data_IF_367377027391
#
_entry.id   IF_367377027391
#
_cell.length_a   1.000
_cell.length_b   1.000
_cell.length_c   1.000
_cell.angle_alpha   90.00
_cell.angle_beta   90.00
_cell.angle_gamma   90.00
#
_symmetry.space_group_name_H-M   'P 1'
#
loop_
_entity.id
_entity.type
_entity.pdbx_description
1 polymer ?
#
# COMPACT_ATOMS: atom_id res chain seq x y z
N UNK A 1 -10.90 24.54 6.34
CA UNK A 1 -10.94 23.42 6.56
C UNK A 1 -9.40 22.86 5.51
N UNK A 2 -8.12 22.16 6.86
CA UNK A 2 -7.85 21.42 6.17
C UNK A 2 -7.47 20.00 6.06
N UNK A 3 -7.28 19.39 5.06
CA UNK A 3 -7.37 17.66 4.73
C UNK A 3 -5.99 17.07 3.99
N UNK A 4 -5.46 15.74 4.51
CA UNK A 4 -4.62 15.45 3.70
C UNK A 4 -5.16 14.55 2.13
N UNK A 5 -4.90 14.87 1.49
CA UNK A 5 -4.46 13.90 0.11
C UNK A 5 -3.52 13.33 -0.78
N UNK A 6 -3.30 12.57 -0.92
CA UNK A 6 -2.70 11.56 -1.74
C UNK A 6 -2.37 12.31 -3.13
N UNK A 7 -1.79 12.98 -4.32
CA UNK A 7 -2.05 13.68 -5.70
C UNK A 7 -3.18 14.53 -5.60
N UNK A 8 -3.56 15.29 -4.01
CA UNK A 8 -4.43 16.11 -3.68
C UNK A 8 -4.25 17.69 -4.78
N UNK A 9 -2.76 17.66 -5.17
CA UNK A 9 -2.20 18.99 -5.94
C UNK A 9 -1.71 18.26 -7.47
N UNK A 10 -1.28 18.43 -8.46
CA UNK A 10 -0.26 18.17 -10.01
C UNK A 10 -0.86 18.96 -10.82
N UNK A 11 -0.08 18.74 -11.71
CA UNK A 11 -0.17 19.31 -13.16
C UNK A 11 -0.47 18.51 -14.32
N UNK A 12 -0.43 17.35 -13.93
CA UNK A 12 -1.12 16.05 -14.93
C UNK A 12 -2.48 16.56 -15.45
N UNK A 13 -3.30 17.22 -14.91
CA UNK A 13 -4.13 17.36 -15.28
C UNK A 13 -5.09 18.70 -15.30
N UNK A 14 -5.87 18.41 -16.22
CA UNK A 14 -6.33 20.78 -16.37
C UNK A 14 -7.44 20.60 -14.87
N UNK A 15 -7.64 19.61 -14.08
CA UNK A 15 -8.86 19.83 -13.18
C UNK A 15 -8.77 18.28 -12.24
N UNK A 16 -8.77 18.75 -10.71
CA UNK A 16 -8.50 17.58 -9.93
C UNK A 16 -10.14 17.70 -9.26
N UNK A 17 -10.36 16.54 -8.71
CA UNK A 17 -11.76 16.38 -8.19
C UNK A 17 -11.85 15.61 -6.57
N UNK A 18 -11.33 16.59 -6.01
CA UNK A 18 -11.38 15.84 -4.27
C UNK A 18 -12.81 14.91 -3.82
N UNK A 19 -12.77 14.11 -3.40
CA UNK A 19 -13.67 13.48 -2.51
C UNK A 19 -13.06 13.62 -0.82
N UNK A 20 -13.80 14.43 -0.07
CA UNK A 20 -13.56 14.96 0.91
C UNK A 20 -14.71 15.05 2.45
N UNK A 21 -14.11 14.69 3.50
CA UNK A 21 -14.77 14.40 4.21
C UNK A 21 -15.00 15.60 5.16
N UNK A 22 -16.03 16.16 5.09
CA UNK A 22 -16.66 17.31 6.10
C UNK A 22 -17.87 16.87 6.56
N UNK A 23 -17.77 17.86 7.91
CA UNK A 23 -19.40 18.20 8.70
C UNK A 23 -20.14 18.66 8.53
N UNK A 24 -21.37 19.38 8.12
CA UNK A 24 -22.56 19.87 7.64
C UNK A 24 -23.05 20.65 9.32
N UNK A 25 -23.04 21.87 9.03
CA UNK A 25 -23.42 23.04 10.87
C UNK A 25 -24.54 22.01 11.09
N UNK A 26 -24.93 22.07 12.39
CA UNK A 26 -25.73 21.17 12.97
C UNK A 26 -25.69 19.19 12.93
N UNK A 27 -24.70 18.98 12.61
CA UNK A 27 -24.04 17.48 12.70
C UNK A 27 -23.70 16.81 13.70
N UNK A 28 -24.63 15.14 13.73
CA UNK A 28 -23.98 14.83 15.24
C UNK A 28 -22.40 14.80 15.52
N UNK A 29 -21.82 15.14 16.73
CA UNK A 29 -20.75 15.07 17.32
C UNK A 29 -19.67 13.56 16.92
N UNK A 30 -18.25 13.62 16.46
CA UNK A 30 -17.85 12.72 16.58
C UNK A 30 -17.60 12.01 14.88
N UNK A 31 -18.01 10.55 14.75
CA UNK A 31 -17.66 10.21 12.99
C UNK A 31 -18.60 10.16 12.62
N UNK A 32 -19.89 9.98 13.66
CA UNK A 32 -21.38 10.14 13.24
C UNK A 32 -21.71 11.26 12.13
N UNK A 33 -21.21 12.35 12.57
CA UNK A 33 -21.75 13.39 11.77
C UNK A 33 -20.72 13.98 10.75
N UNK A 34 -20.53 12.66 9.64
CA UNK A 34 -19.51 12.67 9.02
C UNK A 34 -20.03 12.78 7.43
N UNK A 35 -19.89 13.66 6.70
CA UNK A 35 -20.75 13.45 5.01
C UNK A 35 -19.52 13.45 4.44
N UNK A 36 -20.03 12.97 2.85
CA UNK A 36 -19.10 13.29 1.56
C UNK A 36 -19.35 13.87 0.68
N UNK A 37 -18.28 14.53 0.31
CA UNK A 37 -18.42 15.84 -0.98
C UNK A 37 -17.61 15.64 -1.67
N UNK A 38 -18.18 15.73 -3.23
CA UNK A 38 -17.19 16.35 -4.54
C UNK A 38 -16.65 17.68 -4.07
N UNK A 39 -15.29 17.99 -4.71
CA UNK A 39 -14.94 19.23 -4.43
C UNK A 39 -13.83 19.18 -6.01
N UNK A 40 -14.65 20.31 -6.72
CA UNK A 40 -13.23 19.83 -7.82
C UNK A 40 -12.67 21.46 -7.46
N UNK A 41 -11.16 21.32 -8.27
CA UNK A 41 -10.04 22.57 -8.06
C UNK A 41 -10.50 23.39 -8.54
N UNK A 42 -11.04 23.51 -9.84
CA UNK A 42 -11.46 24.41 -10.58
C UNK A 42 -13.05 23.94 -10.94
N UNK A 43 -14.22 25.07 -10.72
CA UNK A 43 -15.46 25.16 -10.47
C UNK A 43 -15.85 24.31 -12.40
N UNK A 44 -16.69 23.51 -12.41
CA UNK A 44 -17.36 23.06 -13.80
C UNK A 44 -18.19 24.32 -14.47
N UNK A 45 -18.76 24.31 -15.08
CA UNK A 45 -19.83 25.03 -15.93
C UNK A 45 -20.79 24.31 -16.41
N UNK A 46 -22.14 24.52 -16.81
CA UNK A 46 -23.57 23.68 -16.87
C UNK A 46 -23.07 22.65 -18.39
N UNK A 47 -22.64 23.95 -19.15
CA UNK A 47 -21.60 23.32 -20.18
C UNK A 47 -20.78 22.47 -20.21
N UNK A 48 -20.14 21.70 -19.11
CA UNK A 48 -18.90 20.67 -18.94
C UNK A 48 -17.87 21.96 -18.43
N UNK A 49 -17.62 22.80 -19.24
CA UNK A 49 -15.97 23.64 -19.52
C UNK A 49 -15.99 24.10 -18.11
N UNK A 50 -14.40 24.16 -17.90
CA UNK A 50 -13.61 24.76 -16.86
C UNK A 50 -14.11 26.73 -16.11
N UNK A 51 -14.84 26.46 -15.40
CA UNK A 51 -14.93 27.87 -14.50
C UNK A 51 -13.93 28.35 -13.71
N UNK A 52 -14.02 29.12 -12.74
CA UNK A 52 -13.23 29.94 -11.66
C UNK A 52 -12.32 29.05 -11.33
N UNK A 53 -11.47 29.03 -10.72
CA UNK A 53 -10.59 28.89 -9.58
C UNK A 53 -11.70 27.99 -8.35
N UNK A 54 -12.05 27.14 -7.59
CA UNK A 54 -12.69 27.23 -6.46
C UNK A 54 -11.94 26.89 -5.06
N UNK A 55 -11.13 28.21 -5.03
CA UNK A 55 -10.54 28.51 -3.77
C UNK A 55 -10.21 26.86 -2.80
N UNK A 56 -9.26 26.00 -3.56
CA UNK A 56 -9.00 25.14 -3.56
C UNK A 56 -7.31 25.52 -3.33
N UNK A 57 -6.34 25.26 -2.49
CA UNK A 57 -5.06 25.14 -2.64
C UNK A 57 -4.32 23.95 -1.76
N UNK A 58 -2.93 23.29 -2.41
CA UNK A 58 -1.85 22.80 -1.51
C UNK A 58 -1.48 23.88 -0.77
N UNK A 59 -1.01 23.68 0.80
CA UNK A 59 -0.74 24.58 1.74
C UNK A 59 0.86 23.74 2.07
N UNK A 60 1.15 23.10 2.07
CA UNK A 60 2.19 21.84 2.25
C UNK A 60 2.27 20.63 1.88
N UNK A 61 3.18 19.85 1.32
CA UNK A 61 3.18 18.60 1.01
C UNK A 61 4.17 17.88 2.42
N UNK A 62 3.50 16.41 3.18
CA UNK A 62 4.25 15.72 3.98
C UNK A 62 5.56 15.60 3.52
N UNK A 63 6.30 15.34 4.94
CA UNK A 63 7.33 14.87 5.23
C UNK A 63 7.46 13.31 5.14
N UNK A 64 7.86 12.36 4.44
CA UNK A 64 7.22 10.90 5.13
C UNK A 64 8.56 10.18 5.39
N UNK A 65 8.26 8.26 5.55
CA UNK A 65 9.32 7.90 5.78
C UNK A 65 10.13 7.39 4.88
N UNK A 66 9.16 7.21 3.40
CA UNK A 66 9.18 6.61 2.05
C UNK A 66 7.98 6.98 1.33
N UNK A 67 8.21 6.57 0.00
CA UNK A 67 7.05 6.88 -1.02
C UNK A 67 6.96 8.64 -1.50
N UNK A 68 7.92 8.98 -1.62
CA UNK A 68 8.23 10.39 -1.70
C UNK A 68 7.80 10.94 -3.22
N UNK A 69 7.58 9.88 -4.08
CA UNK A 69 6.95 10.48 -5.44
C UNK A 69 5.58 10.50 -5.32
N UNK A 70 5.11 9.30 -4.37
CA UNK A 70 3.52 9.99 -4.13
C UNK A 70 3.01 10.54 -3.06
N UNK A 71 3.07 12.18 -3.07
CA UNK A 71 3.06 13.44 -2.87
C UNK A 71 1.81 13.34 -1.73
N UNK A 72 1.73 13.37 -0.17
CA UNK A 72 0.57 13.55 0.60
C UNK A 72 0.60 15.36 0.68
N UNK A 73 -0.61 15.67 -0.23
CA UNK A 73 -0.76 16.95 -0.18
C UNK A 73 -1.58 17.93 1.31
N UNK A 74 -1.24 18.29 2.05
CA UNK A 74 -1.89 19.18 2.78
C UNK A 74 -3.21 20.38 2.09
N UNK A 75 -4.28 19.92 1.68
CA UNK A 75 -4.95 21.03 1.01
C UNK A 75 -5.79 21.61 1.93
N UNK A 76 -6.38 23.00 1.28
CA UNK A 76 -6.71 24.07 2.46
C UNK A 76 -8.48 24.05 1.41
N UNK A 77 -9.39 23.97 1.80
CA UNK A 77 -10.72 24.76 1.45
C UNK A 77 -11.03 26.03 1.95
N UNK A 78 -10.96 26.97 1.07
CA UNK A 78 -11.37 28.72 1.63
C UNK A 78 -12.41 28.69 1.09
N UNK A 79 -13.94 28.94 1.53
CA UNK A 79 -15.15 28.83 0.71
C UNK A 79 -15.58 28.36 -0.54
N UNK A 80 -14.61 26.67 -0.49
CA UNK A 80 -14.71 25.99 -1.75
C UNK A 80 -16.26 25.32 -2.20
N UNK A 81 -16.27 25.61 -3.12
CA UNK A 81 -17.57 24.64 -3.37
C UNK A 81 -18.03 23.62 -3.44
N UNK A 82 -18.41 22.92 -2.58
CA UNK A 82 -18.71 21.10 -2.68
C UNK A 82 -19.99 20.39 -3.08
N UNK A 83 -20.18 19.03 -3.79
CA UNK A 83 -21.28 18.68 -3.79
C UNK A 83 -21.64 17.48 -3.31
N UNK A 84 -22.74 17.16 -2.49
CA UNK A 84 -22.67 16.33 -1.21
C UNK A 84 -22.93 14.97 -2.22
N UNK A 85 -22.59 13.87 -1.70
CA UNK A 85 -22.12 12.19 -2.42
C UNK A 85 -23.53 12.05 -1.28
N UNK A 86 -24.23 11.55 -1.73
CA UNK A 86 -25.36 10.93 -1.13
C UNK A 86 -26.36 11.17 -0.04
N UNK A 87 -26.06 10.74 0.97
CA UNK A 87 -26.69 11.02 2.53
C UNK A 87 -26.23 12.23 3.25
N UNK A 88 -26.50 13.06 4.15
CA UNK A 88 -25.72 13.92 5.07
C UNK A 88 -25.20 12.24 6.19
N UNK A 89 -23.92 12.76 7.11
CA UNK A 89 -23.53 11.91 7.91
C UNK A 89 -23.58 10.39 7.23
N UNK A 90 -23.03 10.08 6.44
CA UNK A 90 -22.97 8.99 5.76
C UNK A 90 -21.64 8.63 5.48
N UNK A 91 -20.65 9.69 5.31
CA UNK A 91 -19.76 9.78 4.28
C UNK A 91 -19.09 8.75 4.57
N UNK A 92 -18.81 8.24 5.81
CA UNK A 92 -18.03 7.08 6.27
C UNK A 92 -18.15 6.23 5.44
N UNK A 93 -19.10 5.82 5.28
CA UNK A 93 -19.90 4.62 4.54
C UNK A 93 -19.59 4.36 3.33
N UNK A 94 -19.69 5.56 2.37
CA UNK A 94 -19.55 5.78 0.98
C UNK A 94 -18.05 5.61 1.13
N UNK A 95 -16.94 6.38 2.08
CA UNK A 95 -15.45 6.52 1.79
C UNK A 95 -15.65 5.10 2.10
N UNK A 96 -15.73 4.39 3.24
CA UNK A 96 -15.12 2.80 3.07
C UNK A 96 -15.31 1.79 1.97
N UNK A 97 -16.43 1.90 1.05
CA UNK A 97 -16.44 1.61 -0.71
C UNK A 97 -14.79 1.66 -1.24
N UNK A 98 -14.12 3.05 -1.09
CA UNK A 98 -13.13 3.04 -1.53
C UNK A 98 -12.16 2.53 -0.89
N UNK A 99 -11.82 2.54 0.41
CA UNK A 99 -10.57 2.71 1.78
C UNK A 99 -10.71 0.44 1.88
N UNK A 100 -11.65 -0.26 1.50
CA UNK A 100 -11.51 -1.53 1.68
C UNK A 100 -10.38 -2.15 0.29
N UNK A 101 -10.94 -1.43 -0.33
CA UNK A 101 -10.02 -1.99 -1.88
C UNK A 101 -8.95 -1.49 -1.57
N UNK A 102 -8.54 0.11 -1.46
CA UNK A 102 -7.33 0.35 -0.68
C UNK A 102 -6.52 -0.10 0.21
N UNK A 103 -6.89 -1.03 1.02
CA UNK A 103 -6.88 -1.94 2.02
C UNK A 103 -5.92 -3.27 1.19
N UNK A 104 -7.05 -4.02 0.64
CA UNK A 104 -5.97 -4.99 0.01
C UNK A 104 -5.06 -3.91 -1.20
N UNK A 105 -4.88 -3.59 -1.90
CA UNK A 105 -3.72 -2.95 -2.60
C UNK A 105 -2.44 -2.73 -1.43
N UNK A 106 -2.59 -2.13 -0.55
CA UNK A 106 -1.29 -1.84 0.47
C UNK A 106 -0.80 -3.27 0.97
N UNK A 107 -1.97 -4.16 1.21
CA UNK A 107 -1.36 -5.53 1.73
C UNK A 107 -0.84 -5.77 0.10
N UNK A 108 -0.98 -5.95 -0.94
CA UNK A 108 -0.12 -6.42 -2.03
C UNK A 108 0.92 -5.24 -2.30
N UNK A 109 1.01 -4.22 -1.49
CA UNK A 109 2.38 -3.66 -1.78
C UNK A 109 3.54 -4.47 -0.96
N UNK A 110 3.19 -4.69 0.72
CA UNK A 110 3.88 -6.06 1.30
C UNK A 110 4.10 -7.01 1.12
N UNK A 111 3.52 -7.91 -0.08
CA UNK A 111 3.79 -8.69 -0.87
C UNK A 111 4.86 -8.57 -1.68
N UNK A 112 4.89 -7.61 -2.96
CA UNK A 112 5.82 -7.02 -3.56
C UNK A 112 7.07 -6.98 -3.22
N UNK A 113 7.34 -5.63 -1.80
CA UNK A 113 8.56 -5.67 -1.36
C UNK A 113 8.97 -7.54 -0.61
N UNK A 114 8.86 -8.07 -0.01
CA UNK A 114 8.83 -9.10 0.44
C UNK A 114 9.16 -9.96 -0.73
N UNK A 115 8.37 -10.26 -1.63
CA UNK A 115 8.75 -10.82 -2.84
C UNK A 115 10.44 -10.52 -3.40
N UNK A 116 9.89 -9.13 -3.63
CA UNK A 116 11.34 -8.63 -4.32
C UNK A 116 12.48 -8.85 -3.29
N UNK A 117 12.53 -8.35 -2.55
CA UNK A 117 13.43 -8.87 -1.47
C UNK A 117 14.13 -10.09 -1.15
N UNK A 118 13.33 -11.56 -1.05
CA UNK A 118 13.48 -12.88 -1.56
C UNK A 118 14.24 -13.18 -2.93
N UNK A 119 14.11 -12.50 -4.18
CA UNK A 119 14.78 -12.67 -5.40
C UNK A 119 16.07 -11.86 -5.26
N UNK A 120 16.10 -11.37 -4.95
CA UNK A 120 17.32 -10.40 -4.91
C UNK A 120 18.18 -11.35 -4.18
N UNK A 121 17.68 -11.21 -2.50
CA UNK A 121 18.42 -12.59 -1.33
C UNK A 121 18.96 -13.62 -2.30
N UNK A 122 17.96 -14.33 -2.66
CA UNK A 122 18.00 -15.87 -3.18
C UNK A 122 18.92 -15.67 -3.99
N UNK A 123 19.41 -14.78 -5.03
CA UNK A 123 20.37 -13.72 -6.14
C UNK A 123 21.66 -14.45 -5.75
N UNK A 124 21.58 -13.35 -4.73
CA UNK A 124 22.88 -13.04 -4.09
C UNK A 124 23.44 -14.17 -3.16
N UNK A 125 22.60 -14.81 -3.05
CA UNK A 125 23.18 -16.24 -1.71
C UNK A 125 23.77 -17.08 -2.65
N UNK A 126 23.38 -17.26 -3.96
CA UNK A 126 24.22 -18.21 -4.82
C UNK A 126 25.26 -17.35 -5.65
N UNK A 127 25.54 -16.62 -6.11
CA UNK A 127 26.33 -15.39 -6.10
C UNK A 127 27.82 -15.70 -4.89
N UNK A 128 27.22 -15.49 -4.20
CA UNK A 128 28.56 -14.67 -2.96
C UNK A 128 29.06 -16.20 -2.45
N UNK A 129 30.25 -15.95 -2.42
CA UNK A 129 31.41 -16.99 -2.05
C UNK A 129 31.99 -16.25 -0.87
N UNK A 130 31.79 -16.96 0.59
CA UNK A 130 32.09 -16.72 1.70
C UNK A 130 32.24 -17.98 2.94
N UNK A 131 33.28 -17.76 3.53
CA UNK A 131 33.21 -18.69 4.44
C UNK A 131 33.76 -20.48 4.15
N UNK A 132 33.47 -21.24 4.56
CA UNK A 132 33.10 -22.74 4.72
C UNK A 132 32.06 -23.53 5.47
N UNK A 133 31.15 -24.09 4.60
CA UNK A 133 29.75 -24.31 5.11
C UNK A 133 30.22 -25.37 6.32
N UNK A 134 29.42 -25.53 7.27
CA UNK A 134 29.80 -26.66 8.42
C UNK A 134 29.67 -28.16 8.02
N UNK A 135 30.71 -29.17 7.92
CA UNK A 135 30.67 -30.51 7.34
C UNK A 135 31.64 -30.29 6.22
N UNK A 136 31.25 -29.60 5.43
CA UNK A 136 32.23 -29.56 4.03
C UNK A 136 33.64 -29.63 4.04
N UNK A 137 34.61 -30.28 3.17
CA UNK A 137 35.82 -30.50 3.25
C UNK A 137 35.97 -29.11 2.66
N UNK A 138 37.37 -28.75 2.76
CA UNK A 138 38.26 -27.74 2.34
C UNK A 138 38.12 -27.37 0.78
N UNK A 139 38.22 -28.42 -0.11
CA UNK A 139 37.99 -28.72 -1.59
C UNK A 139 36.72 -28.35 -1.68
N UNK A 140 35.58 -28.67 -1.55
CA UNK A 140 34.96 -28.51 -1.85
C UNK A 140 33.92 -27.29 -1.47
N UNK A 141 34.66 -26.61 -0.63
CA UNK A 141 33.87 -25.24 -0.36
C UNK A 141 34.93 -24.01 -1.46
N UNK A 142 35.77 -24.55 -1.95
CA UNK A 142 36.15 -23.40 -2.87
C UNK A 142 34.96 -23.36 -4.17
N UNK A 143 33.92 -24.14 -4.12
CA UNK A 143 32.87 -24.13 -5.30
C UNK A 143 31.46 -23.37 -4.39
N UNK A 144 31.41 -23.66 -3.44
CA UNK A 144 30.24 -23.20 -2.27
C UNK A 144 29.88 -22.05 -1.82
N UNK A 145 29.00 -21.77 -2.12
CA UNK A 145 28.43 -19.84 -1.81
C UNK A 145 27.43 -19.88 -0.52
N UNK A 146 27.21 -19.42 -0.39
CA UNK A 146 26.52 -18.81 1.22
C UNK A 146 24.86 -19.08 1.48
N UNK A 147 24.80 -19.46 0.27
CA UNK A 147 23.47 -20.37 0.45
C UNK A 147 23.43 -21.90 0.70
N UNK A 148 24.84 -22.50 0.81
CA UNK A 148 25.12 -23.38 1.48
C UNK A 148 25.15 -23.67 2.90
N UNK A 149 25.27 -22.57 3.35
CA UNK A 149 25.25 -22.14 5.13
C UNK A 149 23.60 -22.36 5.65
N UNK A 150 23.92 -23.63 6.64
CA UNK A 150 22.07 -23.49 6.72
C UNK A 150 21.68 -22.26 7.55
N UNK A 151 22.33 -21.40 8.23
CA UNK A 151 21.21 -20.23 8.44
C UNK A 151 21.13 -19.39 7.47
N UNK A 152 21.63 -18.91 6.45
CA UNK A 152 21.25 -18.73 5.11
C UNK A 152 20.13 -18.94 4.88
N UNK A 153 19.72 -20.71 4.60
CA UNK A 153 19.06 -21.29 3.94
C UNK A 153 18.07 -21.33 4.72
N UNK A 154 18.12 -21.24 6.26
CA UNK A 154 16.79 -20.63 7.27
C UNK A 154 15.97 -19.66 6.71
N UNK A 155 17.04 -18.98 6.64
CA UNK A 155 16.49 -17.18 6.25
C UNK A 155 15.35 -17.09 5.31
N UNK A 156 16.15 -17.48 4.25
CA UNK A 156 15.55 -18.01 2.61
C UNK A 156 14.34 -18.83 2.58
N UNK A 157 14.26 -20.07 3.40
CA UNK A 157 12.86 -20.66 3.13
C UNK A 157 12.35 -19.92 4.05
N UNK A 158 12.62 -19.20 5.36
CA UNK A 158 11.37 -18.32 6.23
C UNK A 158 10.56 -17.32 5.33
N UNK A 159 11.73 -16.95 4.83
CA UNK A 159 11.22 -15.43 3.44
C UNK A 159 10.31 -16.04 2.60
N UNK A 160 10.71 -17.10 1.98
CA UNK A 160 9.91 -17.80 0.83
C UNK A 160 8.41 -18.21 1.42
N UNK A 161 8.36 -19.08 2.65
CA UNK A 161 7.35 -19.94 2.94
C UNK A 161 6.39 -18.84 3.58
N UNK A 162 6.52 -17.13 3.96
CA UNK A 162 5.50 -16.21 4.33
C UNK A 162 5.08 -15.42 3.12
N UNK A 163 6.11 -15.33 2.06
CA UNK A 163 5.95 -14.62 0.91
C UNK A 163 4.15 -15.46 0.20
N UNK A 164 4.64 -17.32 0.21
CA UNK A 164 3.78 -18.30 -0.54
C UNK A 164 2.29 -17.74 0.18
N UNK A 165 2.83 -17.79 1.68
CA UNK A 165 1.22 -17.69 2.11
C UNK A 165 0.83 -16.34 1.99
N UNK A 166 1.52 -15.01 2.16
CA UNK A 166 0.91 -13.99 1.69
C UNK A 166 0.17 -13.86 0.33
N UNK A 167 0.56 -14.48 -0.06
CA UNK A 167 0.59 -14.91 -2.26
C UNK A 167 -1.09 -15.26 -1.91
N UNK A 168 -1.12 -16.16 -1.26
CA UNK A 168 -2.21 -16.88 -1.16
C UNK A 168 -3.15 -16.41 -0.66
N UNK A 169 -3.27 -15.84 0.61
CA UNK A 169 -3.83 -14.85 1.58
C UNK A 169 -4.60 -13.64 0.58
N UNK A 170 -3.67 -13.27 -0.22
CA UNK A 170 -4.16 -11.75 -1.31
C UNK A 170 -4.73 -12.59 -2.59
N UNK A 171 -4.83 -13.77 -3.14
CA UNK A 171 -5.39 -14.47 -4.15
C UNK A 171 -7.03 -14.61 -3.14
N UNK A 172 -6.94 -15.20 -2.42
CA UNK A 172 -7.89 -15.64 -1.98
C UNK A 172 -8.76 -14.06 -1.68
N UNK A 173 -8.35 -13.31 -0.91
CA UNK A 173 -8.96 -12.30 -0.26
C UNK A 173 -9.69 -11.63 -1.96
N UNK A 174 -8.88 -11.27 -2.62
CA UNK A 174 -9.35 -10.76 -4.10
C UNK A 174 -10.47 -11.39 -5.01
N UNK A 175 -9.88 -13.12 -5.08
CA UNK A 175 -11.51 -13.96 -4.93
C UNK A 175 -12.70 -13.57 -4.35
N UNK A 176 -12.69 -13.24 -3.39
CA UNK A 176 -13.83 -13.15 -2.63
C UNK A 176 -14.58 -11.74 -2.90
N UNK A 177 -13.40 -10.73 -2.74
CA UNK A 177 -13.46 -9.26 -3.58
C UNK A 177 -14.33 -9.34 -5.06
N UNK A 178 -14.32 -10.45 -6.17
CA UNK A 178 -14.65 -10.79 -7.14
C UNK A 178 -15.84 -11.07 -7.16
N UNK A 179 -16.58 -12.35 -6.07
CA UNK A 179 -17.13 -12.75 -5.86
C UNK A 179 -18.44 -12.05 -5.52
N UNK A 180 -17.61 -10.90 -4.22
CA UNK A 180 -18.87 -9.92 -4.18
C UNK A 180 -19.45 -8.77 -4.91
N UNK A 181 -18.85 -8.33 -6.01
CA UNK A 181 -18.74 -7.76 -7.36
C UNK A 181 -19.72 -8.47 -8.34
N UNK A 182 -19.03 -9.50 -8.60
CA UNK A 182 -20.14 -9.72 -9.99
C UNK A 182 -20.93 -11.35 -9.67
N UNK A 183 -20.69 -11.37 -8.47
CA UNK A 183 -21.50 -13.15 -8.23
C UNK A 183 -22.78 -12.69 -7.92
N UNK A 184 -24.07 -13.88 -7.77
CA UNK A 184 -25.10 -13.43 -7.19
C UNK A 184 -25.99 -14.73 -6.59
N UNK A 185 -26.62 -14.32 -5.30
CA UNK A 185 -27.02 -14.83 -4.59
C UNK A 185 -26.12 -15.44 -3.46
N UNK A 186 -26.14 -16.70 -3.38
CA UNK A 186 -25.30 -17.23 -1.93
C UNK A 186 -23.93 -16.88 -2.13
N UNK A 187 -23.33 -16.98 -3.34
CA UNK A 187 -22.35 -16.89 -3.93
C UNK A 187 -21.55 -15.16 -3.41
N UNK A 188 -22.45 -14.52 -3.75
CA UNK A 188 -22.28 -13.40 -3.55
C UNK A 188 -22.23 -12.91 -1.90
N UNK A 189 -22.96 -12.94 -1.32
CA UNK A 189 -23.11 -13.12 0.32
C UNK A 189 -22.26 -13.98 0.89
N UNK A 190 -21.57 -14.98 0.47
CA UNK A 190 -20.42 -15.81 0.58
C UNK A 190 -18.95 -14.52 0.35
N UNK A 191 -18.79 -13.97 -0.61
CA UNK A 191 -17.95 -13.13 -1.05
C UNK A 191 -17.88 -12.17 -0.07
N UNK A 192 -18.97 -10.92 0.08
CA UNK A 192 -19.22 -10.26 1.30
C UNK A 192 -18.55 -10.67 2.67
N UNK A 193 -19.49 -11.40 3.65
CA UNK A 193 -19.14 -12.31 4.62
C UNK A 193 -17.49 -12.15 4.57
N UNK A 194 -16.65 -13.31 3.79
CA UNK A 194 -15.42 -13.39 4.12
C UNK A 194 -14.44 -12.19 3.77
N UNK A 195 -14.79 -10.94 2.57
CA UNK A 195 -14.11 -9.89 2.49
C UNK A 195 -14.12 -9.09 3.68
N UNK A 196 -15.24 -8.69 4.68
CA UNK A 196 -15.43 -8.41 5.74
C UNK A 196 -14.16 -8.96 6.95
N UNK A 197 -13.78 -10.30 7.00
CA UNK A 197 -12.75 -10.78 7.95
C UNK A 197 -11.34 -10.63 7.00
N UNK A 198 -11.45 -11.31 5.58
CA UNK A 198 -9.73 -11.16 5.29
C UNK A 198 -9.30 -9.70 4.65
N UNK A 199 -10.17 -8.97 4.46
CA UNK A 199 -9.70 -7.52 3.99
C UNK A 199 -8.58 -6.97 5.13
N UNK A 200 -9.34 -6.81 6.48
CA UNK A 200 -8.40 -5.89 7.44
C UNK A 200 -7.14 -7.00 7.95
N UNK A 201 -7.23 -8.46 7.96
CA UNK A 201 -6.13 -9.37 7.92
C UNK A 201 -5.08 -9.29 7.25
N UNK A 202 -5.92 -9.51 5.50
CA UNK A 202 -4.64 -9.26 4.32
C UNK A 202 -3.54 -8.00 4.90
N UNK A 203 -4.57 -6.53 5.22
CA UNK A 203 -3.66 -5.54 5.09
C UNK A 203 -2.63 -5.37 6.25
N UNK A 204 -3.34 -5.84 7.50
CA UNK A 204 -2.07 -6.04 8.63
C UNK A 204 -1.18 -6.88 8.61
N UNK A 205 -1.58 -8.36 8.38
CA UNK A 205 -0.55 -8.83 8.58
C UNK A 205 0.62 -8.98 7.12
N UNK A 206 0.54 -8.71 5.91
CA UNK A 206 1.05 -8.74 4.84
C UNK A 206 1.79 -7.50 4.91
N UNK A 207 1.56 -6.28 5.16
CA UNK A 207 2.47 -4.68 5.63
C UNK A 207 3.26 -5.39 7.02
N UNK A 208 3.21 -5.48 7.84
CA UNK A 208 3.91 -6.02 8.87
C UNK A 208 5.21 -6.62 8.78
N UNK A 209 4.70 -8.17 7.78
CA UNK A 209 5.47 -9.32 7.16
C UNK A 209 6.50 -8.67 6.32
N UNK A 210 6.06 -7.74 5.54
CA UNK A 210 6.76 -7.15 4.39
C UNK A 210 8.10 -6.56 4.84
N UNK A 211 7.83 -5.34 6.39
CA UNK A 211 9.11 -5.10 6.77
C UNK A 211 10.26 -6.33 7.49
N UNK A 212 9.02 -7.20 8.02
CA UNK A 212 10.15 -8.28 8.98
C UNK A 212 10.64 -9.06 7.78
N UNK A 213 10.59 -9.53 6.42
CA UNK A 213 10.77 -10.19 5.68
C UNK A 213 12.15 -9.67 4.89
N UNK A 214 12.15 -8.72 4.54
CA UNK A 214 12.57 -7.21 4.17
C UNK A 214 13.69 -7.39 5.23
N UNK A 215 13.85 -7.10 6.05
CA UNK A 215 14.60 -7.20 7.16
C UNK A 215 15.58 -8.45 7.24
N UNK A 216 14.95 -9.58 7.40
CA UNK A 216 15.67 -11.04 6.67
C UNK A 216 16.63 -10.62 6.01
N UNK A 217 15.57 -10.19 5.03
CA UNK A 217 16.67 -10.22 3.73
C UNK A 217 17.72 -9.12 3.79
N UNK A 218 17.95 -8.47 4.26
CA UNK A 218 19.29 -7.28 4.99
C UNK A 218 20.44 -8.66 5.31
N UNK A 219 19.75 -9.39 6.18
CA UNK A 219 20.91 -10.10 6.85
C UNK A 219 21.78 -11.32 5.99
N UNK A 220 20.82 -11.34 4.65
CA UNK A 220 21.67 -12.48 3.80
C UNK A 220 22.51 -11.70 3.23
N UNK A 221 22.41 -10.58 2.93
CA UNK A 221 23.67 -9.48 2.07
C UNK A 221 24.79 -9.35 2.76
N UNK A 222 24.58 -9.36 4.13
CA UNK A 222 25.99 -9.25 5.63
C UNK A 222 25.83 -7.95 5.37
N UNK A 223 27.36 -7.81 5.20
CA UNK A 223 28.27 -6.19 5.40
C UNK A 223 27.99 -5.54 4.03
N UNK A 224 28.15 -6.10 2.84
CA UNK A 224 27.54 -5.44 1.37
C UNK A 224 26.19 -4.79 1.97
N UNK A 225 25.37 -4.77 2.65
CA UNK A 225 24.19 -3.62 2.50
C UNK A 225 24.76 -2.27 3.16
N UNK A 226 25.43 -2.55 3.39
CA UNK A 226 26.27 -0.76 3.65
C UNK A 226 26.57 -0.30 2.72
N UNK A 227 26.82 -0.67 1.64
CA UNK A 227 27.07 -0.10 0.45
C UNK A 227 25.72 0.60 -0.75
N UNK A 228 25.81 1.72 -0.77
CA UNK A 228 24.61 2.30 -1.23
C UNK A 228 24.13 1.64 -2.43
N UNK A 229 24.91 0.75 -3.77
CA UNK A 229 24.38 0.67 -4.61
C UNK A 229 23.77 -0.54 -4.77
N UNK A 230 23.95 -1.52 -3.26
CA UNK A 230 23.07 -3.00 -2.95
C UNK A 230 21.79 -2.95 -2.51
N UNK A 231 21.57 -0.96 -1.72
CA UNK A 231 20.71 -1.41 -1.26
C UNK A 231 19.55 -1.69 -1.62
N UNK A 232 18.03 -2.46 -1.02
CA UNK A 232 16.80 -3.55 -1.75
C UNK A 232 16.66 -2.34 -2.34
N UNK A 233 15.76 -2.49 -3.48
CA UNK A 233 14.23 -1.69 -4.11
C UNK A 233 13.70 -1.20 -3.20
N UNK A 234 13.49 -1.94 -2.22
CA UNK A 234 12.60 -1.00 -0.95
C UNK A 234 12.83 0.30 -1.16
N UNK A 235 14.22 0.72 -0.88
CA UNK A 235 14.79 1.60 -0.17
C UNK A 235 15.12 3.36 -1.69
N UNK A 236 14.86 2.48 -2.94
CA UNK A 236 15.18 3.40 -4.43
C UNK A 236 13.97 3.69 -4.81
N UNK A 237 12.43 2.96 -4.60
CA UNK A 237 11.26 3.43 -4.49
C UNK A 237 10.41 4.66 -4.06
N UNK A 238 11.90 5.48 -3.66
CA UNK A 238 11.08 6.12 -2.40
C UNK A 238 11.59 7.85 -3.00
#
# INVERSE_FOLDING_TARGET
TKVWITFGEHNMTENIIHLVLAKVPGSPEGTKGISMFIVPKVKINDDGSLGDNNNVSCISIEEKLGIHASPTCVMEYDGSTGYLVGEENRGLNYMFTMMNEARVWVGGQGLACASGALQGASQYARDRVQGRPVGMSKEDAKKSTIIDHADVRRMLMTIKSYVDAMRYLMYDNQLMLDLEYFAEGELKEFGEERCGILTPITKAWISDLGVELSSIAIQVYGGTVSYTHLTLPTMRTV
#
